data_IF_966051131136
#
_entry.id   IF_966051131136
#
_cell.length_a   1.000
_cell.length_b   1.000
_cell.length_c   1.000
_cell.angle_alpha   90.00
_cell.angle_beta   90.00
_cell.angle_gamma   90.00
#
_symmetry.space_group_name_H-M   'P 1'
#
loop_
_entity.id
_entity.type
_entity.pdbx_description
1 polymer ?
#
# COMPACT_ATOMS: atom_id res chain seq x y z
N UNK A 1 -16.26 3.05 -19.66
CA UNK A 1 -15.32 1.93 -19.19
C UNK A 1 -14.95 2.09 -17.57
N UNK A 2 -15.99 1.54 -17.08
CA UNK A 2 -15.92 1.72 -15.47
C UNK A 2 -15.05 0.84 -15.12
N UNK A 3 -13.79 1.05 -14.76
CA UNK A 3 -13.11 0.99 -13.64
C UNK A 3 -13.66 0.47 -12.38
N UNK A 4 -14.22 -0.35 -12.05
CA UNK A 4 -14.51 -0.81 -10.87
C UNK A 4 -13.24 -1.35 -10.00
N UNK A 5 -12.30 -0.82 -9.36
CA UNK A 5 -11.42 -0.85 -8.62
C UNK A 5 -11.91 -1.64 -8.02
N UNK A 6 -11.90 -3.11 -7.65
CA UNK A 6 -12.15 -4.40 -6.81
C UNK A 6 -11.30 -4.14 -5.93
N UNK A 7 -11.62 -3.72 -4.61
CA UNK A 7 -11.05 -2.96 -3.16
C UNK A 7 -10.87 -4.63 -2.66
N UNK A 8 -10.42 -4.35 -1.42
CA UNK A 8 -10.30 -5.62 -0.63
C UNK A 8 -12.19 -6.54 -0.19
N UNK A 9 -11.88 -7.57 -0.17
CA UNK A 9 -13.21 -8.30 -0.03
C UNK A 9 -13.10 -8.25 1.46
N UNK A 10 -12.25 -7.64 2.13
CA UNK A 10 -12.85 -7.25 3.44
C UNK A 10 -13.18 -5.85 3.33
N UNK A 11 -14.03 -4.92 3.70
CA UNK A 11 -14.05 -3.63 3.74
C UNK A 11 -13.46 -2.89 4.92
N UNK A 12 -13.09 -3.59 6.29
CA UNK A 12 -12.18 -3.56 7.03
C UNK A 12 -10.79 -3.99 7.38
N UNK A 13 -10.13 -4.14 5.72
CA UNK A 13 -8.60 -3.87 5.86
C UNK A 13 -7.84 -3.16 5.28
N UNK A 14 -6.74 -2.89 5.67
CA UNK A 14 -6.29 -2.06 5.03
C UNK A 14 -5.38 -2.45 3.71
N UNK A 15 -5.44 -1.88 2.20
CA UNK A 15 -4.83 -2.51 0.80
C UNK A 15 -3.24 -2.13 1.07
N UNK A 16 -2.99 -3.20 1.27
CA UNK A 16 -1.64 -3.31 1.22
C UNK A 16 -0.97 -3.33 0.26
N UNK A 17 -1.62 -4.07 -1.24
CA UNK A 17 -1.26 -4.37 -2.46
C UNK A 17 -1.48 -2.77 -3.10
N UNK A 18 -2.62 -2.30 -3.08
CA UNK A 18 -3.08 -0.87 -3.45
C UNK A 18 -1.85 0.19 -2.82
N UNK A 19 -1.27 0.36 -1.68
CA UNK A 19 -0.80 1.04 -1.08
C UNK A 19 0.81 1.14 -2.07
N UNK A 20 1.21 -0.50 -1.87
CA UNK A 20 2.21 -0.48 -2.56
C UNK A 20 2.16 -0.42 -4.56
N UNK A 21 1.30 -0.31 -4.88
CA UNK A 21 1.38 -0.21 -6.32
C UNK A 21 1.67 1.84 -6.65
N UNK A 22 0.38 2.37 -5.14
CA UNK A 22 0.84 3.84 -5.13
C UNK A 22 1.89 3.88 -4.91
N UNK A 23 2.62 3.93 -3.94
CA UNK A 23 4.57 4.18 -3.71
C UNK A 23 5.60 3.59 -4.89
N UNK A 24 4.85 2.80 -5.25
CA UNK A 24 5.28 2.36 -6.95
C UNK A 24 5.44 3.70 -8.15
N UNK A 25 4.65 4.13 -8.17
CA UNK A 25 4.12 5.41 -9.00
C UNK A 25 4.53 6.57 -8.30
N UNK A 26 4.79 6.77 -7.35
CA UNK A 26 5.71 7.36 -6.40
C UNK A 26 7.43 7.82 -6.53
N UNK A 27 8.08 6.42 -6.66
CA UNK A 27 9.10 6.08 -6.95
C UNK A 27 9.77 6.84 -8.39
N UNK A 28 8.88 6.25 -9.19
CA UNK A 28 8.77 6.12 -10.85
C UNK A 28 8.65 8.03 -10.78
N UNK A 29 7.59 8.41 -10.32
CA UNK A 29 7.39 10.19 -10.50
C UNK A 29 8.68 11.10 -10.01
N UNK A 30 9.81 10.46 -8.89
CA UNK A 30 10.49 11.56 -8.52
C UNK A 30 11.97 11.12 -9.31
N UNK A 31 11.86 10.60 -10.66
CA UNK A 31 12.60 9.82 -11.36
C UNK A 31 13.48 8.33 -10.81
N UNK A 32 13.32 7.88 -10.18
CA UNK A 32 14.48 6.85 -9.02
C UNK A 32 13.63 5.26 -9.85
N UNK A 33 14.58 4.32 -10.10
CA UNK A 33 14.66 3.58 -10.81
C UNK A 33 14.27 2.22 -9.24
N UNK A 34 12.69 1.66 -9.53
CA UNK A 34 11.93 1.15 -8.82
C UNK A 34 12.49 -0.32 -8.38
N UNK A 35 13.32 -0.87 -9.60
CA UNK A 35 13.98 -2.32 -9.24
C UNK A 35 15.02 -2.27 -9.08
N UNK A 36 15.75 -1.26 -8.34
CA UNK A 36 16.91 -1.82 -8.20
C UNK A 36 16.75 -2.20 -6.48
N UNK A 37 18.17 -3.13 -6.08
CA UNK A 37 18.12 -3.72 -5.01
C UNK A 37 17.46 -2.90 -3.88
N UNK A 38 17.65 -1.70 -3.26
CA UNK A 38 17.46 -0.81 -2.24
C UNK A 38 15.76 0.04 -2.88
N UNK A 39 15.16 -0.50 -3.50
CA UNK A 39 14.13 0.04 -3.66
C UNK A 39 12.90 -1.16 -4.18
N UNK A 40 13.36 -2.25 -4.60
CA UNK A 40 12.50 -3.15 -5.35
C UNK A 40 11.30 -4.13 -4.10
N UNK A 41 11.86 -4.18 -2.65
CA UNK A 41 11.15 -3.97 -1.59
C UNK A 41 10.58 -3.11 -1.24
N UNK A 42 10.39 -2.06 -1.23
CA UNK A 42 10.23 -0.77 -0.85
C UNK A 42 8.75 -0.74 -0.84
N UNK A 43 8.26 -0.65 -1.76
CA UNK A 43 6.44 -1.22 -1.59
C UNK A 43 5.87 -1.73 -0.93
N UNK A 44 6.50 -2.82 -0.84
CA UNK A 44 6.21 -4.46 0.28
C UNK A 44 5.99 -4.00 1.56
N UNK A 45 7.13 -2.88 1.97
CA UNK A 45 7.23 -2.98 3.49
C UNK A 45 6.41 -1.53 3.68
N UNK A 46 6.16 -0.66 2.87
CA UNK A 46 5.53 0.68 3.14
C UNK A 46 4.11 0.02 3.03
N UNK A 47 3.36 -0.75 2.38
CA UNK A 47 2.34 -1.41 2.39
C UNK A 47 1.95 -1.82 3.80
N UNK A 48 2.90 -3.27 4.63
CA UNK A 48 2.67 -3.51 5.46
C UNK A 48 3.00 -2.56 6.84
N UNK A 49 3.73 -1.71 6.33
CA UNK A 49 3.94 -0.57 7.92
C UNK A 49 2.24 0.02 7.94
N UNK A 50 2.19 0.23 6.80
CA UNK A 50 0.78 1.29 7.54
C UNK A 50 -0.05 0.45 7.40
N UNK A 51 -0.06 -1.19 7.49
CA UNK A 51 -1.64 -1.65 8.05
C UNK A 51 -1.20 -2.33 9.33
N UNK A 52 0.39 -2.10 9.89
CA UNK A 52 0.63 -1.83 11.53
C UNK A 52 0.24 -0.83 12.36
N UNK A 53 0.52 0.62 11.13
CA UNK A 53 0.29 1.80 12.10
C UNK A 53 -1.36 1.92 12.31
N UNK A 54 -1.61 1.70 10.90
CA UNK A 54 -3.41 1.96 11.04
C UNK A 54 -4.48 0.73 11.58
N UNK A 55 -3.63 -0.05 11.89
CA UNK A 55 -4.22 -1.37 12.89
C UNK A 55 -5.41 -0.61 14.25
N UNK A 56 -4.39 0.17 14.98
CA UNK A 56 -5.90 0.40 16.05
C UNK A 56 -7.11 1.43 15.52
N UNK A 57 -6.90 1.81 14.41
CA UNK A 57 -8.30 2.76 13.97
C UNK A 57 -9.25 2.02 13.98
N UNK A 58 -8.91 0.07 13.90
CA UNK A 58 -10.08 -0.59 13.65
C UNK A 58 -10.39 -1.30 14.85
N UNK A 59 -9.66 -1.22 16.10
CA UNK A 59 -9.90 -1.31 17.24
C UNK A 59 -10.83 -0.87 18.05
N UNK A 60 -11.87 -1.60 18.60
CA UNK A 60 -13.07 -0.78 19.25
C UNK A 60 -12.51 -0.66 20.20
N UNK A 61 -12.40 0.80 21.01
CA UNK A 61 -11.74 1.23 22.34
C UNK A 61 -12.74 0.95 23.57
N UNK A 62 -12.49 0.28 24.11
CA UNK A 62 -12.87 -0.44 25.58
C UNK A 62 -13.68 0.53 26.32
#
# INVERSE_FOLDING_TARGET
MDTRIAGPTDPQDVDQERIAAAVREIIAAIGEDGTREGLAETPERIGRLYAELFSGLREDPL
#
